data_IF_246980048345
#
_entry.id   IF_246980048345
#
_cell.length_a   1.000
_cell.length_b   1.000
_cell.length_c   1.000
_cell.angle_alpha   90.00
_cell.angle_beta   90.00
_cell.angle_gamma   90.00
#
_symmetry.space_group_name_H-M   'P 1'
#
loop_
_entity.id
_entity.type
_entity.pdbx_description
1 polymer ?
#
# COMPACT_ATOMS: atom_id res chain seq x y z
N UNK A 1 30.30 6.31 -5.34
CA UNK A 1 29.07 6.82 -4.41
C UNK A 1 28.28 7.39 -6.17
N UNK A 2 27.14 6.77 -6.44
CA UNK A 2 27.33 6.65 -7.60
C UNK A 2 25.53 6.78 -8.01
N UNK A 3 25.05 7.69 -9.54
CA UNK A 3 23.87 8.29 -9.56
C UNK A 3 22.88 7.22 -9.15
N UNK A 4 23.42 5.77 -9.11
CA UNK A 4 22.31 4.58 -9.11
C UNK A 4 21.77 4.39 -7.69
N UNK A 5 23.11 4.71 -6.99
CA UNK A 5 22.90 4.67 -5.51
C UNK A 5 21.78 5.98 -4.44
N UNK A 6 21.92 6.56 -4.84
CA UNK A 6 21.10 7.91 -5.21
C UNK A 6 19.95 7.61 -5.27
N UNK A 7 19.39 7.12 -6.58
CA UNK A 7 18.14 7.26 -6.93
C UNK A 7 17.59 6.05 -6.02
N UNK A 8 18.61 4.98 -5.41
CA UNK A 8 17.75 3.97 -4.67
C UNK A 8 17.62 4.43 -3.42
N UNK A 9 18.08 5.44 -2.64
CA UNK A 9 18.50 6.23 -1.52
C UNK A 9 16.79 7.18 -1.21
N UNK A 10 17.05 7.81 -2.66
CA UNK A 10 15.48 8.05 -2.81
C UNK A 10 14.25 7.25 -2.83
N UNK A 11 14.12 6.76 -3.33
CA UNK A 11 13.11 5.14 -3.06
C UNK A 11 12.81 4.87 -2.23
N UNK A 12 13.83 4.21 -1.54
CA UNK A 12 13.47 3.98 -0.06
C UNK A 12 13.17 5.00 1.01
N UNK A 13 13.76 5.89 0.78
CA UNK A 13 13.42 7.25 1.50
C UNK A 13 11.32 7.48 0.98
N UNK A 14 11.32 7.53 -0.03
CA UNK A 14 10.12 8.10 -0.75
C UNK A 14 8.99 6.55 -0.02
N UNK A 15 9.31 5.16 -0.05
CA UNK A 15 8.26 4.91 0.43
C UNK A 15 8.36 4.52 2.06
N UNK A 16 9.64 4.47 2.86
CA UNK A 16 9.55 4.70 4.57
C UNK A 16 8.45 5.76 4.64
N UNK A 17 8.81 6.90 3.92
CA UNK A 17 7.92 8.14 4.58
C UNK A 17 6.29 8.11 3.98
N UNK A 18 5.65 6.89 3.01
CA UNK A 18 4.58 6.68 3.01
C UNK A 18 4.02 5.80 4.15
N UNK A 19 4.77 4.98 4.65
CA UNK A 19 4.48 3.66 5.03
C UNK A 19 4.73 4.67 6.93
N UNK A 20 5.56 5.81 6.92
CA UNK A 20 5.41 6.43 8.27
C UNK A 20 3.95 7.41 8.28
N UNK A 21 3.57 7.61 7.28
CA UNK A 21 2.28 9.04 7.13
C UNK A 21 0.85 7.50 7.35
N UNK A 22 1.18 6.89 6.51
CA UNK A 22 0.29 5.26 6.75
C UNK A 22 -0.33 5.06 8.82
N UNK A 23 1.27 4.99 8.94
CA UNK A 23 1.08 4.18 10.40
C UNK A 23 1.01 5.42 11.31
N UNK A 24 0.58 7.17 10.95
CA UNK A 24 0.01 8.01 11.97
C UNK A 24 -0.96 7.77 11.72
N UNK A 25 -1.63 7.90 10.02
CA UNK A 25 -3.05 7.60 9.66
C UNK A 25 -4.12 5.84 10.35
N UNK A 26 -3.14 5.03 10.86
CA UNK A 26 -3.58 4.01 11.26
C UNK A 26 -3.95 3.00 10.48
N UNK A 27 -3.74 3.25 9.01
CA UNK A 27 -3.83 3.26 7.29
C UNK A 27 -3.02 2.09 7.37
N UNK A 28 -3.90 0.58 6.25
CA UNK A 28 -2.67 0.04 5.66
C UNK A 28 -2.29 0.85 4.50
N UNK A 29 -1.22 0.13 4.28
CA UNK A 29 0.11 1.51 3.04
C UNK A 29 0.03 0.59 1.93
N UNK A 30 -0.92 -0.42 1.75
CA UNK A 30 -0.69 -0.82 -0.10
C UNK A 30 -2.45 -0.35 -0.49
N UNK A 31 -3.02 -0.86 0.62
CA UNK A 31 -4.80 -0.07 0.14
C UNK A 31 -4.69 1.20 0.25
N UNK A 32 -3.88 2.03 1.64
CA UNK A 32 -4.33 3.65 1.81
C UNK A 32 -5.80 3.25 2.63
N UNK A 33 -5.92 2.55 3.21
CA UNK A 33 -7.28 2.10 4.19
C UNK A 33 -8.39 1.81 3.34
N UNK A 34 -8.49 1.19 2.35
CA UNK A 34 -9.69 1.06 1.75
C UNK A 34 -10.18 -0.59 1.95
N UNK A 35 -8.99 -1.33 2.15
CA UNK A 35 -9.12 -2.80 2.61
C UNK A 35 -9.47 -3.64 1.32
N UNK A 36 -9.84 -3.18 0.32
CA UNK A 36 -9.96 -3.59 -0.80
C UNK A 36 -9.32 -3.27 -2.47
N UNK A 37 -8.49 -3.73 -3.21
CA UNK A 37 -8.73 -3.18 -3.83
C UNK A 37 -9.44 -3.09 -5.00
N UNK A 38 -10.21 -2.36 -6.05
CA UNK A 38 -10.88 -1.90 -6.89
C UNK A 38 -10.38 -1.90 -8.40
N UNK A 39 -10.21 -2.89 -9.05
CA UNK A 39 -9.82 -2.94 -10.36
C UNK A 39 -10.42 -1.70 -11.44
N UNK A 40 -9.75 -0.35 -11.82
CA UNK A 40 -10.56 0.27 -12.40
C UNK A 40 -11.83 -0.42 -13.21
N UNK A 41 -12.84 0.08 -13.08
CA UNK A 41 -14.18 -0.96 -13.53
C UNK A 41 -13.90 -0.23 -15.29
N UNK A 42 -13.94 -1.17 -15.99
CA UNK A 42 -14.52 -0.70 -17.62
C UNK A 42 -15.43 -1.39 -17.37
N UNK A 43 -16.32 -1.05 -18.41
CA UNK A 43 -17.83 -1.60 -18.79
C UNK A 43 -17.72 -3.00 -19.29
N UNK A 44 -16.93 -3.50 -20.08
CA UNK A 44 -16.69 -4.97 -20.27
C UNK A 44 -15.88 -5.99 -19.32
N UNK A 45 -15.99 -5.80 -18.20
CA UNK A 45 -15.09 -6.32 -17.05
C UNK A 45 -15.49 -6.10 -15.51
N UNK A 46 -16.43 -6.29 -15.49
CA UNK A 46 -17.11 -6.68 -14.13
C UNK A 46 -16.06 -7.48 -13.01
N UNK A 47 -14.90 -7.46 -12.67
CA UNK A 47 -14.27 -7.35 -11.32
C UNK A 47 -14.22 -7.25 -10.17
N UNK A 48 -14.66 -8.33 -9.85
CA UNK A 48 -15.56 -8.37 -7.65
C UNK A 48 -14.33 -7.73 -7.53
N UNK A 49 -14.41 -6.49 -6.51
CA UNK A 49 -13.31 -6.25 -5.79
C UNK A 49 -12.87 -7.16 -4.98
N UNK A 50 -11.18 -7.00 -4.82
CA UNK A 50 -10.52 -8.20 -4.38
C UNK A 50 -9.86 -7.52 -2.60
N UNK A 51 -10.21 -8.40 -1.54
CA UNK A 51 -9.67 -8.02 -0.57
C UNK A 51 -7.81 -7.61 -0.63
N UNK A 52 -7.17 -6.64 0.03
CA UNK A 52 -6.16 -5.84 0.38
C UNK A 52 -5.49 -7.09 0.67
N UNK A 53 -4.58 -7.80 0.02
CA UNK A 53 -3.41 -9.07 0.46
C UNK A 53 -3.11 -8.44 1.54
N UNK A 54 -2.27 -7.44 1.91
CA UNK A 54 -1.96 -6.88 2.95
C UNK A 54 -2.33 -6.52 4.12
N UNK A 55 -3.63 -6.11 3.92
CA UNK A 55 -4.14 -6.06 5.20
C UNK A 55 -5.70 -7.00 5.58
N UNK A 56 -5.47 -8.21 4.61
CA UNK A 56 -6.77 -9.48 4.36
C UNK A 56 -7.60 -8.79 4.67
N UNK A 57 -8.66 -7.36 3.91
CA UNK A 57 -9.70 -6.65 3.82
C UNK A 57 -9.89 -5.48 5.05
N UNK A 58 -9.31 -5.58 5.81
CA UNK A 58 -9.48 -4.66 6.97
C UNK A 58 -9.06 -3.14 7.14
N UNK A 59 -7.97 -3.43 5.98
CA UNK A 59 -7.74 -1.46 5.77
C UNK A 59 -7.14 -0.97 6.52
N UNK A 60 -6.54 -1.61 7.77
CA UNK A 60 -6.02 -1.15 9.29
C UNK A 60 -4.45 -0.84 8.92
N UNK A 61 -3.40 -0.36 9.33
CA UNK A 61 -1.71 -0.14 9.81
C UNK A 61 -1.28 -1.73 10.62
N UNK A 62 -2.18 -1.67 11.05
CA UNK A 62 -1.96 -3.00 12.62
C UNK A 62 -1.87 -4.23 12.06
N UNK A 63 -2.90 -4.59 10.91
CA UNK A 63 -3.19 -5.86 9.96
C UNK A 63 -2.16 -6.27 9.22
N UNK A 64 -1.80 -4.70 8.87
CA UNK A 64 -0.84 -4.80 7.78
C UNK A 64 0.87 -5.18 8.04
N UNK A 65 0.63 -4.53 9.84
CA UNK A 65 2.29 -4.85 10.44
C UNK A 65 2.23 -6.62 10.74
N UNK A 66 1.12 -6.77 11.01
CA UNK A 66 1.46 -8.16 11.42
C UNK A 66 1.68 -8.94 9.78
N UNK A 67 1.61 -8.63 8.53
CA UNK A 67 1.77 -9.74 7.62
C UNK A 67 3.03 -9.66 7.00
N UNK A 68 4.05 -8.21 7.20
CA UNK A 68 5.48 -8.13 6.92
C UNK A 68 6.22 -9.67 7.22
#
# INVERSE_FOLDING_TARGET
MGLLNSFNQWKEARYQNHVSTMKEQGKCPDCEGRGYTVYPYNEFAYFNSFECPGCQGSGHYADWEEMQ
#
